data_IF_565025003241
#
_entry.id   IF_565025003241
#
_cell.length_a   1.000
_cell.length_b   1.000
_cell.length_c   1.000
_cell.angle_alpha   90.00
_cell.angle_beta   90.00
_cell.angle_gamma   90.00
#
_symmetry.space_group_name_H-M   'P 1'
#
loop_
_entity.id
_entity.type
_entity.pdbx_description
1 polymer ?
#
# COMPACT_ATOMS: atom_id res chain seq x y z
N UNK A 1 -44.69 27.68 -29.22
CA UNK A 1 -44.73 26.20 -30.01
C UNK A 1 -44.30 25.98 -30.87
N UNK A 2 -42.81 26.36 -30.99
CA UNK A 2 -42.31 25.55 -32.11
C UNK A 2 -41.39 24.58 -31.59
N UNK A 3 -41.12 24.15 -30.24
CA UNK A 3 -40.44 23.26 -29.69
C UNK A 3 -41.50 21.89 -29.54
N UNK A 4 -42.47 21.85 -29.52
CA UNK A 4 -43.57 20.32 -29.57
C UNK A 4 -43.63 19.84 -31.29
N UNK A 5 -43.74 21.26 -32.11
CA UNK A 5 -44.25 20.50 -33.57
C UNK A 5 -42.51 19.91 -33.86
N UNK A 6 -41.48 20.62 -33.60
CA UNK A 6 -40.45 19.70 -33.76
C UNK A 6 -39.84 18.67 -33.30
N UNK A 7 -40.72 17.76 -32.49
CA UNK A 7 -40.54 16.37 -31.84
C UNK A 7 -39.69 16.74 -29.89
N UNK A 8 -39.31 17.68 -29.95
CA UNK A 8 -38.63 18.38 -28.94
C UNK A 8 -38.85 18.14 -27.42
N UNK A 9 -39.93 17.21 -27.20
CA UNK A 9 -41.13 17.43 -25.85
C UNK A 9 -40.39 17.62 -24.81
N UNK A 10 -39.13 16.79 -24.08
CA UNK A 10 -38.33 16.86 -22.87
C UNK A 10 -38.30 18.76 -22.74
N UNK A 11 -37.39 19.18 -24.12
CA UNK A 11 -36.93 20.71 -23.93
C UNK A 11 -38.03 21.40 -23.86
N UNK A 12 -39.43 21.20 -24.33
CA UNK A 12 -40.83 21.89 -23.86
C UNK A 12 -40.89 22.02 -22.72
N UNK A 13 -40.96 20.78 -21.88
CA UNK A 13 -41.23 20.32 -20.48
C UNK A 13 -40.37 21.22 -19.80
N UNK A 14 -39.34 21.16 -19.89
CA UNK A 14 -37.75 22.16 -18.94
C UNK A 14 -38.56 23.37 -19.13
N UNK A 15 -39.01 23.85 -20.26
CA UNK A 15 -39.02 25.25 -20.71
C UNK A 15 -40.56 26.15 -19.77
N UNK A 16 -41.51 24.82 -19.80
CA UNK A 16 -42.38 25.07 -19.15
C UNK A 16 -42.11 24.99 -17.29
N UNK A 17 -41.06 24.03 -17.38
CA UNK A 17 -41.20 23.96 -15.67
C UNK A 17 -40.44 25.11 -15.10
N UNK A 18 -39.44 25.82 -16.04
CA UNK A 18 -38.57 26.78 -15.32
C UNK A 18 -39.33 27.98 -15.38
N UNK A 19 -40.24 28.01 -16.72
CA UNK A 19 -41.31 29.52 -16.19
C UNK A 19 -42.41 29.57 -15.90
N UNK A 20 -42.84 28.54 -15.62
CA UNK A 20 -44.15 28.35 -15.11
C UNK A 20 -44.28 28.37 -13.54
N UNK A 21 -42.85 27.48 -12.70
CA UNK A 21 -43.10 26.91 -11.52
C UNK A 21 -42.03 27.62 -10.37
N UNK A 22 -41.22 28.73 -10.64
CA UNK A 22 -40.86 29.58 -9.88
C UNK A 22 -39.90 30.31 -10.52
N UNK A 23 -39.76 32.24 -10.46
CA UNK A 23 -38.75 32.73 -10.86
C UNK A 23 -36.98 32.35 -10.22
N UNK A 24 -36.98 31.72 -9.29
CA UNK A 24 -35.80 31.07 -9.07
C UNK A 24 -35.35 29.64 -9.50
N UNK A 25 -36.34 29.03 -10.06
CA UNK A 25 -36.55 27.44 -10.84
C UNK A 25 -34.57 27.43 -12.12
N UNK A 26 -34.94 28.55 -12.79
CA UNK A 26 -34.10 28.99 -13.74
C UNK A 26 -32.50 28.43 -13.48
N UNK A 27 -32.34 29.73 -12.43
CA UNK A 27 -31.33 29.81 -11.40
C UNK A 27 -30.41 28.50 -10.78
N UNK A 28 -31.47 27.93 -9.98
CA UNK A 28 -31.24 26.75 -9.58
C UNK A 28 -30.56 25.47 -10.35
N UNK A 29 -31.62 25.42 -11.59
CA UNK A 29 -31.28 24.50 -12.82
C UNK A 29 -29.43 24.68 -13.10
N UNK A 30 -29.23 26.05 -13.66
CA UNK A 30 -27.42 26.39 -13.78
C UNK A 30 -26.85 26.38 -12.92
N UNK A 31 -27.01 26.45 -11.71
CA UNK A 31 -26.29 26.33 -10.46
C UNK A 31 -26.08 24.20 -10.49
N UNK A 32 -27.08 23.68 -10.25
CA UNK A 32 -26.72 22.45 -10.36
C UNK A 32 -26.18 21.64 -11.62
N UNK A 33 -26.66 22.36 -13.00
CA UNK A 33 -25.61 22.04 -14.03
C UNK A 33 -24.35 22.30 -14.14
N UNK A 34 -24.05 23.44 -13.65
CA UNK A 34 -22.53 23.75 -13.32
C UNK A 34 -21.36 23.20 -12.12
N UNK A 35 -22.59 23.01 -11.22
CA UNK A 35 -21.62 21.96 -10.13
C UNK A 35 -21.61 20.55 -10.43
N UNK A 36 -22.58 19.97 -11.59
CA UNK A 36 -22.38 18.44 -11.98
C UNK A 36 -21.05 18.73 -12.95
N UNK A 37 -21.39 19.46 -13.78
CA UNK A 37 -20.56 19.97 -15.32
C UNK A 37 -19.23 19.95 -15.13
N UNK A 38 -18.39 19.93 -13.89
CA UNK A 38 -17.17 20.45 -13.32
C UNK A 38 -16.93 18.98 -12.94
N UNK A 39 -17.87 18.18 -12.53
CA UNK A 39 -17.34 16.64 -12.13
C UNK A 39 -16.54 15.88 -13.47
N UNK A 40 -15.37 16.74 -13.54
CA UNK A 40 -14.75 15.82 -14.77
C UNK A 40 -13.79 14.77 -13.90
N UNK A 41 -13.76 13.43 -14.46
CA UNK A 41 -13.30 12.21 -13.84
C UNK A 41 -11.58 12.54 -13.44
N UNK A 42 -11.87 13.13 -12.35
CA UNK A 42 -10.33 13.13 -11.64
C UNK A 42 -9.85 11.95 -11.51
N UNK A 43 -8.42 12.32 -11.68
CA UNK A 43 -7.65 11.21 -11.65
C UNK A 43 -7.66 10.56 -10.37
N UNK A 44 -7.50 9.53 -10.51
CA UNK A 44 -7.47 8.59 -9.25
C UNK A 44 -5.83 8.85 -8.46
N UNK A 45 -5.87 9.35 -7.15
CA UNK A 45 -4.62 9.72 -6.26
C UNK A 45 -3.60 8.65 -6.45
N UNK A 46 -2.22 9.18 -6.26
CA UNK A 46 -1.17 8.26 -6.90
C UNK A 46 -1.35 7.04 -5.76
N UNK A 47 -1.52 7.20 -4.32
CA UNK A 47 -1.29 6.01 -3.64
C UNK A 47 -2.35 4.95 -3.73
N UNK A 48 -3.59 6.00 -3.59
CA UNK A 48 -4.87 4.36 -4.47
C UNK A 48 -5.18 3.75 -5.52
N UNK A 49 -4.15 4.66 -6.36
CA UNK A 49 -3.70 3.91 -7.60
C UNK A 49 -2.51 2.67 -7.54
N UNK A 50 -1.61 3.11 -6.51
CA UNK A 50 -0.78 2.48 -5.46
C UNK A 50 -1.12 1.12 -5.02
N UNK A 51 -2.26 1.39 -4.39
CA UNK A 51 -3.42 0.54 -3.68
C UNK A 51 -3.42 -0.89 -4.41
N UNK A 52 -4.54 -0.03 -5.44
CA UNK A 52 -5.18 -1.41 -6.17
C UNK A 52 -4.19 -1.85 -6.92
N UNK A 53 -2.77 -1.20 -7.08
CA UNK A 53 -2.20 -2.27 -8.22
C UNK A 53 -1.64 -3.27 -7.28
N UNK A 54 -1.27 -2.74 -5.99
CA UNK A 54 -0.84 -3.74 -5.46
C UNK A 54 -1.62 -5.21 -4.94
N UNK A 55 -3.05 -4.57 -4.70
CA UNK A 55 -4.05 -6.20 -4.08
C UNK A 55 -4.48 -6.43 -5.24
N UNK A 56 -4.24 -6.11 -6.46
CA UNK A 56 -4.77 -6.71 -7.86
C UNK A 56 -4.14 -7.42 -8.62
N UNK A 57 -2.68 -7.06 -7.35
CA UNK A 57 -1.44 -8.03 -8.09
C UNK A 57 -1.24 -7.96 -10.11
N UNK A 58 -1.18 -6.57 -10.06
CA UNK A 58 -1.19 -6.27 -11.21
C UNK A 58 0.23 -5.80 -11.73
N UNK A 59 0.97 -6.77 -12.85
CA UNK A 59 1.76 -6.26 -14.06
C UNK A 59 2.30 -5.06 -14.13
N UNK A 60 3.30 -4.47 -14.43
CA UNK A 60 3.24 -3.25 -14.83
C UNK A 60 2.09 -2.94 -16.75
N UNK A 61 2.97 -4.20 -17.06
CA UNK A 61 1.88 -4.26 -18.79
C UNK A 61 0.24 -4.59 -18.95
N UNK A 62 -0.37 -5.00 -17.76
CA UNK A 62 -1.82 -5.16 -17.55
C UNK A 62 -2.31 -3.67 -16.54
N UNK A 63 -1.43 -3.03 -15.95
CA UNK A 63 -1.67 -1.56 -15.69
C UNK A 63 -1.83 -0.58 -16.83
N UNK A 64 -0.44 -0.67 -17.68
CA UNK A 64 -0.45 -0.06 -19.09
C UNK A 64 -1.65 0.07 -19.84
N UNK A 65 -2.54 -1.30 -20.01
CA UNK A 65 -3.52 -1.73 -20.90
C UNK A 65 -4.80 -1.23 -19.93
N UNK A 66 -4.96 -1.45 -18.97
CA UNK A 66 -6.12 -0.35 -18.18
C UNK A 66 -5.99 0.72 -18.35
N UNK A 67 -5.00 1.30 -17.88
CA UNK A 67 -4.92 2.82 -18.14
C UNK A 67 -5.05 3.06 -19.60
N UNK A 68 -4.42 2.59 -21.10
CA UNK A 68 -4.58 2.78 -21.78
C UNK A 68 -6.06 3.38 -22.40
N UNK A 69 -7.64 2.55 -21.57
CA UNK A 69 -8.57 2.41 -21.65
C UNK A 69 -9.19 3.60 -21.33
N UNK A 70 -8.40 4.07 -19.93
CA UNK A 70 -9.09 5.14 -18.86
C UNK A 70 -8.01 6.07 -18.62
N UNK A 71 -7.61 6.96 -19.54
CA UNK A 71 -6.30 7.77 -19.70
C UNK A 71 -6.39 8.90 -18.24
N UNK A 72 -7.56 9.32 -18.45
CA UNK A 72 -8.12 10.44 -17.98
C UNK A 72 -8.38 10.06 -16.59
N UNK A 73 -8.59 8.39 -15.81
CA UNK A 73 -8.84 8.55 -14.97
C UNK A 73 -7.46 7.77 -13.66
N UNK A 74 -6.80 7.02 -14.67
CA UNK A 74 -5.17 6.38 -13.90
C UNK A 74 -4.17 7.36 -14.28
N UNK A 75 -3.10 7.55 -12.71
CA UNK A 75 -2.22 8.19 -13.02
C UNK A 75 -0.83 7.44 -13.91
N UNK A 76 -0.19 7.68 -14.54
CA UNK A 76 0.58 7.34 -15.28
C UNK A 76 1.88 6.25 -13.88
N UNK A 77 2.63 4.90 -15.29
CA UNK A 77 3.28 4.19 -14.36
C UNK A 77 3.99 4.70 -13.59
N UNK A 78 5.05 5.91 -13.92
CA UNK A 78 5.75 6.33 -13.98
C UNK A 78 5.62 7.05 -12.00
N UNK A 79 4.48 7.75 -12.01
CA UNK A 79 3.73 7.93 -10.63
C UNK A 79 3.89 7.06 -9.65
N UNK A 80 3.25 6.37 -10.21
CA UNK A 80 3.34 4.12 -9.14
C UNK A 80 4.65 4.26 -8.85
N UNK A 81 5.48 4.30 -9.76
CA UNK A 81 6.62 3.96 -9.36
C UNK A 81 7.33 4.70 -8.46
N UNK A 82 7.30 6.05 -8.66
CA UNK A 82 7.53 7.20 -7.63
C UNK A 82 7.12 6.61 -6.24
N UNK A 83 5.89 6.73 -6.22
CA UNK A 83 5.15 6.17 -4.78
C UNK A 83 5.41 5.05 -4.25
N UNK A 84 5.75 4.04 -5.21
CA UNK A 84 6.94 2.48 -4.74
C UNK A 84 8.26 2.84 -3.99
N UNK A 85 9.03 3.73 -4.44
CA UNK A 85 10.40 4.14 -3.79
C UNK A 85 9.98 4.88 -2.44
N UNK A 86 8.90 5.86 -2.61
CA UNK A 86 8.72 6.96 -1.00
C UNK A 86 7.82 5.68 0.20
N UNK A 87 7.55 4.42 -0.51
CA UNK A 87 7.51 3.12 0.74
C UNK A 87 8.60 2.09 0.75
N UNK A 88 10.00 2.54 0.51
CA UNK A 88 11.42 1.63 0.77
C UNK A 88 11.72 2.50 1.28
N UNK A 89 13.37 1.96 2.51
CA UNK A 89 13.73 2.20 3.55
C UNK A 89 15.29 2.92 2.54
N UNK A 90 16.22 3.84 3.25
CA UNK A 90 16.21 4.37 2.47
C UNK A 90 17.66 2.85 2.25
N UNK A 91 18.53 3.87 0.81
CA UNK A 91 19.05 2.54 0.20
C UNK A 91 20.79 2.36 0.86
N UNK A 92 20.75 3.43 1.79
CA UNK A 92 22.21 3.14 2.84
C UNK A 92 21.99 2.30 3.65
N UNK A 93 20.50 1.72 4.45
CA UNK A 93 20.18 0.77 5.16
C UNK A 93 20.06 -0.63 4.82
N UNK A 94 20.02 -0.97 3.52
CA UNK A 94 19.59 -1.95 2.95
C UNK A 94 21.17 -2.72 1.67
N UNK A 95 21.49 -3.64 1.34
CA UNK A 95 22.24 -4.18 0.07
C UNK A 95 21.49 -5.02 -0.28
N UNK A 96 21.79 -5.28 -1.32
CA UNK A 96 21.49 -6.46 -2.98
C UNK A 96 22.37 -7.20 -3.55
N UNK A 97 22.93 -8.46 -3.21
CA UNK A 97 24.12 -8.78 -3.69
C UNK A 97 23.42 -10.01 -4.47
N UNK A 98 24.41 -10.69 -5.69
CA UNK A 98 23.61 -11.63 -6.39
C UNK A 98 22.90 -13.03 -5.76
N UNK A 99 23.29 -13.00 -4.36
CA UNK A 99 22.69 -14.63 -3.90
C UNK A 99 21.99 -14.19 -2.61
N UNK A 100 21.94 -12.79 -2.15
CA UNK A 100 20.99 -12.68 -0.89
C UNK A 100 20.31 -10.51 -1.18
N UNK A 101 19.79 -10.34 -0.06
CA UNK A 101 19.72 -9.06 0.20
C UNK A 101 19.57 -8.62 1.93
N UNK A 102 19.88 -8.11 2.41
CA UNK A 102 19.95 -7.66 3.89
C UNK A 102 19.96 -6.02 4.09
N UNK A 103 19.49 -5.95 4.98
CA UNK A 103 18.68 -4.00 5.52
C UNK A 103 19.00 -4.33 6.90
N UNK A 104 19.39 -3.32 7.68
CA UNK A 104 19.65 -3.03 8.85
C UNK A 104 18.27 -3.02 9.71
N UNK A 105 18.21 -3.47 10.91
CA UNK A 105 16.94 -3.98 11.24
C UNK A 105 16.45 -2.10 12.07
N UNK A 106 17.52 -1.24 12.57
CA UNK A 106 16.87 -0.07 13.02
C UNK A 106 16.48 0.49 11.78
N UNK A 107 16.76 0.86 10.51
CA UNK A 107 16.71 1.80 9.25
C UNK A 107 15.00 1.41 8.75
N UNK A 108 14.78 0.11 8.80
CA UNK A 108 13.45 -0.85 8.32
C UNK A 108 12.72 -0.21 9.40
N UNK A 109 13.29 -0.25 10.91
CA UNK A 109 12.03 -0.04 12.08
C UNK A 109 11.83 1.71 12.05
N UNK A 110 12.57 2.18 11.79
CA UNK A 110 12.56 3.80 11.66
C UNK A 110 11.30 3.93 10.81
N UNK A 111 11.44 3.14 9.81
CA UNK A 111 10.61 3.96 8.20
C UNK A 111 9.70 3.15 8.45
N UNK A 112 8.84 1.81 8.78
CA UNK A 112 8.00 0.80 9.30
C UNK A 112 7.29 2.49 10.44
N UNK A 113 7.72 2.59 11.43
CA UNK A 113 7.39 3.43 12.15
C UNK A 113 6.77 5.24 11.81
N UNK A 114 7.33 5.42 10.98
CA UNK A 114 8.03 6.71 10.29
C UNK A 114 6.69 6.61 9.26
N UNK A 115 6.14 5.59 8.52
CA UNK A 115 4.77 5.12 7.66
C UNK A 115 3.96 4.78 8.57
N UNK A 116 3.75 4.26 9.40
CA UNK A 116 2.96 4.45 10.77
C UNK A 116 2.21 5.33 10.79
N UNK A 117 3.36 6.47 11.36
CA UNK A 117 2.64 7.54 11.85
C UNK A 117 2.33 8.96 10.85
N UNK A 118 2.53 8.28 9.64
CA UNK A 118 2.01 9.32 8.44
C UNK A 118 0.30 8.70 7.87
N UNK A 119 0.34 7.56 8.36
CA UNK A 119 -0.96 6.85 7.91
C UNK A 119 -2.23 7.39 9.35
N UNK A 120 -1.48 7.29 10.65
CA UNK A 120 -2.22 7.96 11.68
C UNK A 120 -2.00 9.08 11.92
N UNK A 121 -1.89 10.04 10.97
CA UNK A 121 -2.10 11.55 11.59
C UNK A 121 -3.13 11.97 12.04
N UNK A 122 -3.97 12.28 11.35
CA UNK A 122 -5.17 12.61 11.73
C UNK A 122 -5.99 11.77 13.30
N UNK A 123 -5.24 10.50 13.36
CA UNK A 123 -6.02 10.14 15.05
C UNK A 123 -5.33 10.78 15.82
N UNK A 124 -3.69 10.66 15.37
CA UNK A 124 -2.53 10.82 16.33
C UNK A 124 -3.22 12.80 17.17
N UNK A 125 -3.58 13.27 16.03
CA UNK A 125 -4.03 14.94 16.07
C UNK A 125 -4.91 15.00 17.21
N UNK A 126 -5.60 13.46 17.11
CA UNK A 126 -6.88 14.30 18.41
C UNK A 126 -6.93 13.80 19.49
N UNK A 127 -5.69 13.09 19.54
CA UNK A 127 -5.26 12.28 21.05
C UNK A 127 -4.42 13.56 21.65
N UNK A 128 -5.25 13.67 22.98
CA UNK A 128 -4.41 14.78 23.96
C UNK A 128 -3.32 14.26 24.90
N UNK A 129 -2.38 15.08 25.14
CA UNK A 129 -1.24 14.46 26.09
C UNK A 129 -0.04 13.03 25.39
N UNK A 130 0.13 13.14 24.15
CA UNK A 130 0.79 11.59 23.16
C UNK A 130 2.20 11.81 23.83
N UNK A 131 3.23 12.30 24.41
CA UNK A 131 4.16 12.20 25.32
C UNK A 131 5.56 11.22 24.89
N UNK A 132 4.75 10.02 24.38
CA UNK A 132 5.62 8.66 24.27
C UNK A 132 4.83 7.64 23.51
N UNK A 133 4.94 6.97 22.59
CA UNK A 133 4.74 5.61 21.75
C UNK A 133 5.72 4.92 21.81
N UNK A 134 5.04 3.39 22.17
CA UNK A 134 6.03 2.25 22.34
C UNK A 134 5.46 1.58 21.02
N UNK A 135 6.74 0.38 20.51
CA UNK A 135 6.20 0.15 18.87
C UNK A 135 6.91 -1.31 19.61
N UNK A 136 5.31 -2.46 20.01
CA UNK A 136 5.77 -3.97 19.95
C UNK A 136 5.59 -4.46 18.66
N UNK A 137 6.77 -5.12 18.31
CA UNK A 137 6.74 -5.76 17.58
C UNK A 137 7.10 -7.69 17.34
N UNK A 138 6.71 -8.64 17.13
CA UNK A 138 7.30 -9.56 16.71
C UNK A 138 8.29 -9.96 15.93
N UNK A 139 9.16 -10.76 15.39
CA UNK A 139 9.98 -10.66 14.30
C UNK A 139 10.60 -12.46 14.42
N UNK A 140 10.55 -13.27 13.43
CA UNK A 140 10.86 -14.35 13.24
C UNK A 140 11.49 -15.11 11.95
N UNK A 141 12.10 -16.02 11.52
CA UNK A 141 12.62 -16.38 10.23
C UNK A 141 12.50 -17.42 9.98
N UNK A 142 11.91 -17.98 8.35
CA UNK A 142 11.57 -19.33 8.04
C UNK A 142 12.05 -19.52 6.98
N UNK A 143 12.30 -20.81 6.55
CA UNK A 143 13.06 -21.39 5.49
C UNK A 143 11.94 -21.89 4.48
N UNK A 144 11.87 -21.83 3.15
CA UNK A 144 11.25 -22.71 2.51
C UNK A 144 11.78 -23.02 1.13
N UNK A 145 11.63 -24.33 0.84
CA UNK A 145 12.27 -25.44 -0.12
C UNK A 145 11.66 -25.43 -1.87
N UNK A 146 11.97 -25.96 -2.74
CA UNK A 146 10.92 -26.35 -3.90
C UNK A 146 10.45 -25.27 -4.60
N UNK A 147 11.95 -24.04 -4.39
CA UNK A 147 11.98 -22.88 -5.34
C UNK A 147 12.58 -23.48 -6.50
N UNK A 148 11.90 -22.68 -7.81
CA UNK A 148 12.32 -22.98 -8.78
C UNK A 148 14.14 -22.53 -9.25
N UNK A 149 14.54 -23.26 -10.25
CA UNK A 149 16.09 -22.95 -10.43
C UNK A 149 16.39 -22.51 -11.51
N UNK A 150 17.30 -20.63 -11.72
CA UNK A 150 17.25 -20.35 -12.76
C UNK A 150 18.97 -20.29 -13.26
N UNK A 151 19.11 -20.08 -14.45
CA UNK A 151 20.58 -20.41 -15.70
C UNK A 151 21.31 -19.22 -14.99
N UNK A 152 21.67 -18.57 -13.54
CA UNK A 152 21.93 -17.45 -12.99
C UNK A 152 23.47 -17.89 -13.27
N UNK A 153 24.63 -17.08 -13.58
CA UNK A 153 26.06 -17.34 -13.37
C UNK A 153 26.38 -17.51 -12.01
N UNK A 154 27.10 -17.77 -11.48
CA UNK A 154 27.86 -17.79 -10.36
C UNK A 154 28.93 -17.56 -10.40
N UNK A 155 29.90 -16.92 -9.49
CA UNK A 155 31.42 -16.39 -9.58
C UNK A 155 32.06 -17.34 -8.70
N UNK A 156 31.44 -18.60 -8.29
CA UNK A 156 32.30 -19.58 -7.84
C UNK A 156 31.78 -20.69 -7.75
N UNK A 157 32.72 -22.19 -8.81
CA UNK A 157 31.81 -23.23 -8.88
C UNK A 157 31.41 -23.70 -7.79
N UNK A 158 31.85 -23.57 -6.70
CA UNK A 158 31.24 -24.24 -5.19
C UNK A 158 29.89 -23.87 -4.86
N UNK A 159 29.01 -23.05 -5.42
CA UNK A 159 28.07 -22.16 -5.72
C UNK A 159 26.87 -22.68 -5.97
N UNK A 160 26.45 -23.78 -5.55
CA UNK A 160 25.24 -24.93 -5.78
C UNK A 160 24.11 -24.19 -5.95
N UNK A 161 23.24 -24.49 -7.19
CA UNK A 161 21.70 -23.62 -6.87
C UNK A 161 21.11 -23.79 -5.71
N UNK A 162 20.56 -22.76 -5.52
CA UNK A 162 19.94 -22.47 -4.07
C UNK A 162 18.66 -22.67 -4.27
N UNK A 163 18.02 -23.93 -4.27
CA UNK A 163 16.80 -24.35 -3.73
C UNK A 163 15.88 -23.94 -2.52
N UNK A 164 16.59 -23.28 -1.55
CA UNK A 164 16.31 -22.79 -0.56
C UNK A 164 16.14 -21.56 -0.69
N UNK A 165 14.76 -20.94 0.35
CA UNK A 165 14.92 -19.45 0.64
C UNK A 165 14.99 -19.17 1.57
N UNK A 166 15.54 -18.10 2.80
CA UNK A 166 15.06 -17.85 4.06
C UNK A 166 14.74 -16.35 4.07
N UNK A 167 13.84 -15.83 4.89
CA UNK A 167 13.05 -15.15 4.33
C UNK A 167 13.22 -14.40 6.16
N UNK A 168 13.30 -13.21 6.64
CA UNK A 168 12.67 -12.37 7.91
C UNK A 168 11.43 -12.26 7.46
N UNK A 169 10.68 -12.82 7.94
CA UNK A 169 9.21 -11.91 8.26
C UNK A 169 8.66 -11.40 9.71
N UNK A 170 7.83 -10.08 9.43
CA UNK A 170 7.66 -9.50 10.49
C UNK A 170 6.36 -8.79 11.00
N UNK A 171 6.04 -9.06 11.77
CA UNK A 171 4.44 -8.78 11.82
C UNK A 171 4.45 -7.54 12.89
N UNK A 172 4.15 -6.40 12.76
CA UNK A 172 3.53 -5.03 13.90
C UNK A 172 2.00 -5.46 14.62
N UNK A 173 2.59 -5.93 15.76
CA UNK A 173 1.56 -6.27 16.49
C UNK A 173 0.68 -5.27 17.45
N UNK A 174 1.59 -4.13 17.59
CA UNK A 174 0.50 -2.59 18.58
C UNK A 174 1.60 -1.37 18.39
N UNK A 175 0.78 -0.60 18.48
CA UNK A 175 1.30 0.85 19.10
C UNK A 175 0.28 1.42 20.43
N UNK A 176 1.38 1.09 21.19
CA UNK A 176 0.36 1.66 22.90
C UNK A 176 1.18 2.75 22.91
N UNK A 177 -0.08 3.63 23.65
CA UNK A 177 0.93 5.03 24.61
C UNK A 177 0.85 4.50 25.55
N UNK A 178 2.41 4.55 26.21
CA UNK A 178 2.69 3.91 27.76
C UNK A 178 2.31 5.18 28.29
N UNK A 179 1.90 4.70 29.64
CA UNK A 179 1.67 5.90 31.22
C UNK A 179 3.12 5.34 31.79
N UNK A 180 4.12 5.86 31.74
CA UNK A 180 5.66 5.46 33.03
C UNK A 180 5.99 3.90 32.49
N UNK A 181 6.64 3.44 31.71
CA UNK A 181 6.64 1.36 31.61
C UNK A 181 8.56 1.42 31.84
N UNK A 182 8.78 1.26 32.79
CA UNK A 182 10.27 1.38 33.23
C UNK A 182 10.83 -0.03 31.95
N UNK A 183 11.93 0.36 31.38
CA UNK A 183 11.76 -0.47 29.99
C UNK A 183 13.07 -1.23 30.14
N UNK A 184 13.47 -1.23 31.41
CA UNK A 184 14.73 -2.29 32.04
C UNK A 184 14.11 -3.65 32.79
N UNK A 185 12.82 -3.82 32.76
CA UNK A 185 12.07 -5.21 33.18
C UNK A 185 12.55 -6.26 32.31
N UNK A 186 13.67 -6.79 32.07
CA UNK A 186 13.56 -8.13 30.81
C UNK A 186 13.08 -9.46 31.46
N UNK A 187 12.53 -9.26 32.57
CA UNK A 187 12.26 -10.22 33.32
C UNK A 187 11.08 -10.95 32.98
N UNK A 188 10.19 -10.70 31.52
CA UNK A 188 9.09 -11.17 31.18
C UNK A 188 9.61 -11.69 29.64
N UNK A 189 11.02 -11.53 29.08
CA UNK A 189 11.06 -12.03 27.87
C UNK A 189 10.90 -13.47 28.38
N UNK A 190 9.87 -14.26 27.44
CA UNK A 190 10.42 -15.85 27.46
C UNK A 190 11.32 -16.22 27.00
N UNK A 191 12.55 -17.15 27.49
CA UNK A 191 13.56 -17.50 27.41
C UNK A 191 13.33 -18.30 25.96
N UNK A 192 14.16 -18.14 24.78
CA UNK A 192 13.45 -19.12 23.57
C UNK A 192 14.50 -20.59 23.89
N UNK A 193 13.66 -21.38 24.33
CA UNK A 193 14.33 -22.93 24.28
C UNK A 193 14.42 -23.46 23.44
N UNK A 194 15.47 -23.85 22.71
CA UNK A 194 16.53 -24.16 21.29
C UNK A 194 16.58 -25.64 21.91
N UNK A 195 15.43 -26.52 22.27
CA UNK A 195 15.40 -27.93 22.50
C UNK A 195 14.72 -28.66 21.31
N UNK A 196 15.82 -28.71 20.55
CA UNK A 196 15.51 -29.27 18.92
C UNK A 196 16.74 -30.39 18.65
N UNK A 197 16.69 -31.06 19.97
CA UNK A 197 17.74 -31.64 19.25
C UNK A 197 17.17 -33.53 18.55
N UNK A 198 16.87 -32.90 17.26
CA UNK A 198 16.56 -34.38 16.22
C UNK A 198 17.84 -35.21 15.93
N UNK A 199 18.72 -35.84 16.94
CA UNK A 199 19.29 -36.93 16.78
C UNK A 199 18.22 -37.91 16.04
N UNK A 200 18.07 -37.71 14.76
CA UNK A 200 17.81 -39.09 13.55
C UNK A 200 18.97 -39.85 13.79
N UNK A 201 19.11 -40.81 14.62
CA UNK A 201 19.65 -42.18 14.12
C UNK A 201 19.16 -42.69 12.93
N UNK A 202 19.73 -42.99 12.09
CA UNK A 202 19.58 -44.01 10.57
C UNK A 202 20.57 -44.40 10.74
N UNK A 203 20.44 -45.35 11.47
CA UNK A 203 21.18 -46.95 11.48
C UNK A 203 20.59 -47.59 9.93
N UNK A 204 20.96 -47.65 8.97
CA UNK A 204 20.90 -49.00 7.96
C UNK A 204 22.08 -48.83 6.93
N UNK A 205 22.67 -50.69 7.05
CA UNK A 205 23.32 -51.38 6.13
C UNK A 205 24.59 -50.84 4.96
#
# INVERSE_FOLDING_TARGET
MSLRSAGATDAAALLKEITTTSPRRAKRYKEAFKKNKTKEPELLPTHEALSMFVEAQLTRSQYNVIRSKAKDRFPSYKKIQEAKKECYPDKKHFKVTETGAEIELQGLLDHTVTRILQVQNEVLKSQQNLNQLVLISKWGFDGSSGHSEYKQKFTNDMQKPQQHKYALDRDVIQLLQAPELDITDTSKLVPFDDDDDDDDDDDDE
#
